data_IF_902110059123
#
_entry.id   IF_902110059123
#
_cell.length_a   1.000
_cell.length_b   1.000
_cell.length_c   1.000
_cell.angle_alpha   90.00
_cell.angle_beta   90.00
_cell.angle_gamma   90.00
#
_symmetry.space_group_name_H-M   'P 1'
#
loop_
_entity.id
_entity.type
_entity.pdbx_description
1 polymer ?
#
# COMPACT_ATOMS: atom_id res chain seq x y z
N UNK A 1 5.62 28.13 -6.80
CA UNK A 1 6.30 27.43 -5.71
C UNK A 1 4.85 26.27 -5.31
N UNK A 2 5.14 25.15 -5.66
CA UNK A 2 3.75 24.13 -4.78
C UNK A 2 4.00 23.51 -3.53
N UNK A 3 2.83 23.62 -2.72
CA UNK A 3 2.70 23.04 -1.45
C UNK A 3 1.97 22.08 -1.55
N UNK A 4 2.43 20.84 -0.83
CA UNK A 4 2.05 20.03 -0.85
C UNK A 4 2.06 19.28 0.57
N UNK A 5 0.87 18.30 1.13
CA UNK A 5 1.27 17.30 1.89
C UNK A 5 1.07 16.25 2.07
N UNK A 6 2.60 15.44 2.99
CA UNK A 6 2.95 14.26 2.33
C UNK A 6 3.72 13.59 3.79
N UNK A 7 2.78 12.11 4.07
CA UNK A 7 3.32 11.65 5.27
C UNK A 7 3.65 12.83 6.68
N UNK A 8 2.09 13.22 6.74
CA UNK A 8 2.02 14.37 7.87
C UNK A 8 2.66 15.47 7.89
N UNK A 9 3.48 15.91 7.39
CA UNK A 9 5.04 16.94 6.65
C UNK A 9 4.40 17.86 5.92
N UNK A 10 4.32 19.37 5.86
CA UNK A 10 4.00 20.11 4.58
C UNK A 10 5.24 20.12 4.14
N UNK A 11 5.56 19.79 2.69
CA UNK A 11 6.42 20.33 2.14
C UNK A 11 6.48 21.37 0.74
N UNK A 12 7.19 22.25 0.36
CA UNK A 12 7.26 23.45 -0.41
C UNK A 12 7.87 22.76 -1.56
N UNK A 13 7.41 23.16 -3.02
CA UNK A 13 8.60 22.67 -4.12
C UNK A 13 8.55 23.57 -4.75
N UNK A 14 9.45 24.23 -5.29
CA UNK A 14 10.15 24.97 -6.09
C UNK A 14 9.51 24.98 -7.29
N UNK A 15 9.15 25.56 -7.60
CA UNK A 15 8.62 25.07 -9.59
C UNK A 15 8.50 26.40 -10.31
N UNK A 16 9.29 26.27 -11.17
CA UNK A 16 9.05 27.65 -12.38
C UNK A 16 8.08 28.12 -12.71
N UNK A 17 7.36 27.07 -12.73
CA UNK A 17 6.14 27.17 -13.45
C UNK A 17 4.93 26.57 -13.25
N UNK A 18 3.38 26.45 -13.43
CA UNK A 18 2.41 25.57 -13.35
C UNK A 18 1.91 25.74 -14.60
N UNK A 19 1.77 24.86 -14.99
CA UNK A 19 1.32 24.98 -16.39
C UNK A 19 -0.07 24.75 -16.62
N UNK A 20 -0.61 23.57 -16.17
CA UNK A 20 -1.80 23.04 -15.81
C UNK A 20 -1.86 22.03 -14.93
N UNK A 21 -3.09 21.68 -14.08
CA UNK A 21 -3.62 20.89 -13.40
C UNK A 21 -4.49 20.24 -13.88
N UNK A 22 -4.36 18.56 -13.87
CA UNK A 22 -5.33 17.97 -14.61
C UNK A 22 -5.82 16.87 -13.38
N UNK A 23 -6.62 16.18 -13.99
CA UNK A 23 -7.55 15.47 -12.71
C UNK A 23 -7.33 14.05 -13.82
N UNK A 24 -6.75 12.58 -13.59
CA UNK A 24 -6.70 11.80 -14.38
C UNK A 24 -7.26 10.60 -13.34
N UNK A 25 -8.14 9.93 -14.93
CA UNK A 25 -8.22 7.83 -14.26
C UNK A 25 -7.01 7.30 -13.99
N UNK A 26 -6.93 6.85 -13.25
CA UNK A 26 -5.95 5.01 -13.05
C UNK A 26 -5.47 4.52 -13.91
N UNK A 27 -6.55 4.50 -15.30
CA UNK A 27 -6.24 3.47 -16.36
C UNK A 27 -5.28 4.40 -17.48
N UNK A 28 -5.14 6.14 -17.10
CA UNK A 28 -4.26 6.83 -18.00
C UNK A 28 -3.20 6.79 -17.13
N UNK A 29 -2.70 6.37 -16.20
CA UNK A 29 -1.82 6.20 -15.47
C UNK A 29 -0.83 4.79 -15.78
N UNK A 30 0.59 4.71 -16.25
CA UNK A 30 0.78 3.77 -16.69
C UNK A 30 2.42 3.16 -15.97
N UNK A 31 2.46 1.81 -15.43
CA UNK A 31 3.55 2.10 -14.67
C UNK A 31 5.52 2.33 -15.74
N UNK A 32 5.80 2.88 -14.81
CA UNK A 32 7.26 3.26 -15.73
C UNK A 32 8.50 1.99 -15.31
N UNK A 33 8.32 1.17 -16.60
CA UNK A 33 9.46 0.11 -16.25
C UNK A 33 10.41 0.32 -16.57
N UNK A 34 11.42 0.19 -15.76
CA UNK A 34 13.25 0.21 -15.57
C UNK A 34 13.89 1.31 -16.20
N UNK A 35 13.03 2.53 -17.10
CA UNK A 35 13.93 3.70 -17.72
C UNK A 35 14.00 4.90 -17.33
N UNK A 36 13.26 5.41 -16.37
CA UNK A 36 13.37 6.89 -15.75
C UNK A 36 14.03 6.54 -14.51
N UNK A 37 14.85 7.23 -14.25
CA UNK A 37 16.23 6.77 -13.12
C UNK A 37 15.47 7.03 -12.17
N UNK A 38 15.24 5.95 -11.50
CA UNK A 38 14.72 6.19 -9.61
C UNK A 38 13.90 6.89 -8.66
N UNK A 39 13.27 8.02 -9.72
CA UNK A 39 12.53 9.12 -8.99
C UNK A 39 11.48 9.18 -9.82
N UNK A 40 10.95 8.09 -10.74
CA UNK A 40 9.87 8.12 -11.87
C UNK A 40 8.81 6.80 -11.71
N UNK A 41 8.06 6.65 -10.59
CA UNK A 41 6.86 5.85 -10.35
C UNK A 41 6.30 5.66 -12.20
N UNK A 42 5.58 6.27 -12.78
CA UNK A 42 4.58 5.87 -13.60
C UNK A 42 5.09 7.52 -14.40
N UNK A 43 4.34 7.22 -16.20
CA UNK A 43 3.74 7.86 -16.77
C UNK A 43 2.20 8.19 -16.82
N UNK A 44 1.84 9.25 -16.84
CA UNK A 44 0.41 9.97 -16.79
C UNK A 44 0.45 10.30 -18.86
N UNK A 45 -0.45 9.63 -19.07
CA UNK A 45 -1.28 10.14 -20.52
C UNK A 45 -2.09 11.58 -20.36
N UNK A 46 -1.42 12.74 -20.12
CA UNK A 46 -2.66 13.78 -19.84
C UNK A 46 -3.56 14.12 -20.74
N UNK A 47 -3.39 13.87 -22.04
CA UNK A 47 -4.82 13.69 -23.14
C UNK A 47 -5.60 12.89 -23.01
N UNK A 48 -5.54 11.37 -22.69
CA UNK A 48 -6.16 10.13 -22.40
C UNK A 48 -5.59 9.35 -23.37
N UNK A 49 -5.72 8.33 -24.21
CA UNK A 49 -5.51 7.15 -25.14
C UNK A 49 -5.64 7.61 -26.51
N UNK A 50 -5.46 8.75 -27.18
CA UNK A 50 -5.07 9.14 -28.27
C UNK A 50 -3.54 9.40 -28.63
N UNK A 51 -3.26 9.12 -30.44
CA UNK A 51 -2.41 9.09 -31.08
C UNK A 51 -1.27 9.64 -30.69
N UNK A 52 -1.36 10.80 -30.05
CA UNK A 52 -0.87 12.12 -29.68
C UNK A 52 -0.96 12.77 -28.52
N UNK A 53 -1.07 12.04 -27.12
CA UNK A 53 -1.18 12.45 -26.09
C UNK A 53 0.08 12.96 -25.22
N UNK A 54 0.21 13.80 -24.83
CA UNK A 54 1.33 14.04 -23.68
C UNK A 54 1.23 13.69 -22.80
N UNK A 55 2.68 13.10 -22.51
CA UNK A 55 3.05 12.42 -21.65
C UNK A 55 3.84 13.36 -20.31
N UNK A 56 3.19 12.84 -18.82
CA UNK A 56 3.86 13.33 -18.03
C UNK A 56 4.95 12.24 -17.18
N UNK A 57 5.65 12.57 -16.63
CA UNK A 57 6.16 11.68 -15.71
C UNK A 57 5.80 11.95 -14.04
N UNK A 58 5.33 10.84 -13.66
CA UNK A 58 4.61 11.11 -12.47
C UNK A 58 5.94 10.61 -11.61
N UNK A 59 6.41 11.55 -10.62
CA UNK A 59 7.71 11.68 -9.59
C UNK A 59 7.22 11.00 -8.35
N UNK A 60 8.12 9.55 -7.84
CA UNK A 60 7.96 9.44 -6.46
C UNK A 60 8.28 10.31 -5.81
N UNK A 61 7.76 11.00 -5.49
CA UNK A 61 7.62 12.05 -4.18
C UNK A 61 8.48 11.59 -2.80
N UNK A 62 8.39 10.32 -2.05
CA UNK A 62 8.37 9.31 -1.79
C UNK A 62 10.37 9.31 -1.15
N UNK A 63 10.43 8.57 -2.58
CA UNK A 63 12.06 8.57 -2.61
C UNK A 63 12.83 9.67 -2.72
N UNK A 64 12.17 10.61 -3.46
CA UNK A 64 12.63 12.06 -3.41
C UNK A 64 12.63 12.72 -1.95
N UNK A 65 11.75 12.56 -1.57
CA UNK A 65 12.09 13.15 0.28
C UNK A 65 13.17 12.49 0.92
N UNK A 66 12.72 11.21 0.95
CA UNK A 66 13.83 10.68 1.81
C UNK A 66 14.96 10.74 1.61
N UNK A 67 15.60 10.87 0.18
CA UNK A 67 16.77 11.31 -0.08
C UNK A 67 17.47 12.47 0.52
N UNK A 68 16.58 13.54 0.25
CA UNK A 68 16.85 15.26 0.62
C UNK A 68 16.80 15.15 2.60
N UNK A 69 15.45 14.23 3.00
CA UNK A 69 15.44 14.50 4.57
C UNK A 69 15.61 13.44 4.92
N UNK A 70 16.49 12.22 5.24
CA UNK A 70 16.96 11.13 6.08
C UNK A 70 15.96 11.14 7.23
N UNK A 71 14.93 10.23 7.49
CA UNK A 71 14.44 9.95 8.70
C UNK A 71 15.72 10.05 9.97
N UNK A 72 15.48 10.62 11.03
CA UNK A 72 15.97 10.79 12.27
C UNK A 72 15.51 9.50 12.80
N UNK A 73 16.25 8.00 12.62
CA UNK A 73 16.26 7.31 13.42
C UNK A 73 16.70 5.90 12.38
N UNK A 74 16.73 4.87 13.07
CA UNK A 74 16.95 3.52 12.44
C UNK A 74 15.79 3.07 11.88
N UNK A 75 15.85 2.89 10.08
CA UNK A 75 14.57 2.39 9.63
C UNK A 75 12.89 1.81 9.95
N UNK A 76 14.18 0.93 10.95
CA UNK A 76 13.23 -0.49 11.73
C UNK A 76 14.22 -0.66 13.25
N UNK A 77 13.63 -0.78 14.50
CA UNK A 77 14.25 -0.95 15.84
C UNK A 77 13.48 -2.49 16.13
N UNK A 78 14.29 -3.49 16.04
CA UNK A 78 13.36 -4.70 16.51
C UNK A 78 13.04 -4.62 17.87
N UNK A 79 13.42 -3.25 18.71
CA UNK A 79 13.72 -3.52 20.52
C UNK A 79 12.32 -2.31 20.54
N UNK A 80 11.90 -1.54 19.76
CA UNK A 80 11.24 -0.39 19.49
C UNK A 80 9.86 -1.44 19.05
N UNK A 81 10.10 -2.32 17.51
CA UNK A 81 8.85 -2.60 16.79
C UNK A 81 7.54 -3.52 18.51
N UNK A 82 8.06 -4.08 19.35
CA UNK A 82 7.52 -4.46 20.17
C UNK A 82 7.07 -6.30 20.19
N UNK A 83 6.36 -6.71 20.70
CA UNK A 83 6.34 -8.22 20.77
C UNK A 83 5.32 -8.69 19.24
N UNK A 84 6.27 -9.91 19.01
CA UNK A 84 5.94 -10.67 17.64
C UNK A 84 4.58 -10.59 17.36
N UNK A 85 4.10 -11.21 16.95
CA UNK A 85 2.68 -11.80 16.17
C UNK A 85 2.78 -13.25 15.83
N UNK A 86 1.47 -13.85 16.61
CA UNK A 86 0.89 -14.92 15.79
C UNK A 86 -0.05 -15.36 15.42
N UNK A 87 0.44 -16.03 13.91
CA UNK A 87 -0.22 -15.83 12.94
C UNK A 87 -0.65 -17.63 12.99
N UNK A 88 -1.61 -17.83 12.34
CA UNK A 88 -2.12 -19.44 12.73
C UNK A 88 -1.06 -19.86 11.71
N UNK A 89 -0.88 -21.33 11.98
CA UNK A 89 0.72 -22.54 11.40
C UNK A 89 -0.04 -22.47 9.90
N UNK A 90 1.32 -21.41 8.56
CA UNK A 90 1.38 -21.85 7.25
C UNK A 90 0.51 -20.21 7.13
N UNK A 91 -0.46 -19.52 7.74
CA UNK A 91 -0.83 -18.64 7.35
C UNK A 91 0.26 -17.08 7.25
N UNK A 92 -0.29 -16.35 5.97
CA UNK A 92 0.79 -15.02 5.83
C UNK A 92 -0.30 -14.21 5.93
N UNK A 93 0.59 -12.60 6.02
CA UNK A 93 0.26 -11.84 5.35
C UNK A 93 0.64 -11.26 4.04
N UNK A 94 -0.56 -10.72 3.16
CA UNK A 94 -0.43 -10.31 2.02
C UNK A 94 -0.31 -8.94 2.14
N UNK A 95 0.91 -8.49 1.81
CA UNK A 95 1.26 -6.97 1.09
C UNK A 95 1.08 -6.89 -0.25
N UNK A 96 0.69 -5.16 -0.17
CA UNK A 96 0.66 -4.62 -1.94
C UNK A 96 1.47 -3.45 -1.64
N UNK A 97 2.40 -3.04 -2.60
CA UNK A 97 2.88 -1.72 -2.38
C UNK A 97 3.75 -1.28 -4.01
N UNK A 98 3.48 -0.34 -4.57
CA UNK A 98 4.15 -0.34 -5.87
C UNK A 98 5.66 0.40 -5.92
N UNK A 99 5.76 1.40 -4.33
CA UNK A 99 7.02 2.10 -4.20
C UNK A 99 7.62 0.82 -3.51
N UNK A 100 9.29 0.88 -4.18
CA UNK A 100 10.42 0.04 -3.31
C UNK A 100 11.23 0.10 -2.54
N UNK A 101 10.66 1.66 -1.97
CA UNK A 101 10.89 2.42 -0.69
C UNK A 101 10.36 1.53 0.94
N UNK A 102 8.68 1.85 -0.05
CA UNK A 102 7.62 1.29 1.56
C UNK A 102 7.61 0.08 1.48
N UNK A 103 7.81 -0.92 0.12
CA UNK A 103 8.08 -2.51 0.36
C UNK A 103 8.95 -2.66 1.16
N UNK A 104 10.35 -2.65 1.00
CA UNK A 104 11.38 -2.32 1.83
C UNK A 104 11.76 -2.45 3.34
N UNK A 105 10.26 -1.32 3.70
CA UNK A 105 9.84 -1.08 5.13
C UNK A 105 9.13 -1.78 5.76
N UNK A 106 7.86 -1.96 5.04
CA UNK A 106 7.14 -3.15 5.02
C UNK A 106 7.44 -4.58 5.63
N UNK A 107 8.26 -5.09 4.47
CA UNK A 107 9.27 -6.02 4.67
C UNK A 107 9.88 -6.10 5.98
N UNK A 108 10.95 -5.36 6.15
CA UNK A 108 11.72 -5.20 7.62
C UNK A 108 10.73 -4.96 8.72
N UNK A 109 9.32 -4.29 9.04
CA UNK A 109 8.90 -4.30 9.85
C UNK A 109 8.07 -5.80 10.19
N UNK A 110 7.35 -6.37 8.78
CA UNK A 110 7.19 -8.20 9.05
C UNK A 110 8.12 -8.86 9.86
N UNK A 111 9.03 -8.70 9.20
CA UNK A 111 10.51 -9.57 9.60
C UNK A 111 10.52 -9.33 11.22
N UNK A 112 10.85 -8.35 11.64
CA UNK A 112 10.68 -7.97 13.03
C UNK A 112 9.87 -8.40 14.24
N UNK A 113 8.03 -8.17 13.04
CA UNK A 113 7.44 -8.93 13.95
C UNK A 113 7.22 -10.24 14.11
N UNK A 114 7.99 -11.11 13.17
CA UNK A 114 8.28 -12.42 12.73
C UNK A 114 7.29 -12.91 12.21
N UNK A 115 6.45 -12.44 11.20
CA UNK A 115 5.18 -12.25 10.33
C UNK A 115 5.73 -13.60 8.86
N UNK A 116 4.77 -14.50 8.84
CA UNK A 116 5.24 -14.55 7.23
C UNK A 116 4.50 -13.87 6.69
N UNK A 117 4.83 -13.26 5.61
CA UNK A 117 4.34 -12.46 4.41
C UNK A 117 4.67 -12.80 2.95
N UNK A 118 3.81 -12.61 2.15
CA UNK A 118 4.37 -12.47 0.71
C UNK A 118 3.80 -11.24 0.38
N UNK A 119 4.73 -10.09 -0.21
CA UNK A 119 4.72 -9.03 -0.91
C UNK A 119 4.51 -8.76 -2.71
N UNK A 120 3.83 -7.93 -2.93
CA UNK A 120 3.38 -7.73 -4.58
C UNK A 120 3.64 -6.14 -4.90
N UNK A 121 4.05 -6.24 -5.97
CA UNK A 121 4.06 -4.90 -6.85
C UNK A 121 2.62 -3.75 -6.83
N UNK A 122 1.83 -4.71 -7.44
CA UNK A 122 0.36 -3.81 -7.46
C UNK A 122 -1.06 -4.31 -7.15
N UNK A 123 -2.10 -3.83 -6.34
CA UNK A 123 -3.24 -4.34 -6.52
C UNK A 123 -3.81 -5.64 -7.18
N UNK A 124 -3.65 -5.32 -8.54
CA UNK A 124 -3.58 -6.41 -9.56
C UNK A 124 -3.04 -7.68 -9.17
N UNK A 125 -1.68 -7.86 -8.80
CA UNK A 125 -0.87 -8.80 -8.28
C UNK A 125 -1.20 -9.17 -6.88
N UNK A 126 -1.84 -8.66 -6.16
CA UNK A 126 -2.36 -8.74 -4.79
C UNK A 126 -3.47 -9.90 -4.81
N UNK A 127 -4.36 -9.39 -5.86
CA UNK A 127 -5.48 -9.92 -6.13
C UNK A 127 -5.48 -11.18 -6.68
N UNK A 128 -4.55 -11.22 -8.10
CA UNK A 128 -4.51 -12.58 -8.49
C UNK A 128 -3.80 -13.38 -7.70
N UNK A 129 -2.73 -13.00 -6.79
CA UNK A 129 -2.30 -14.11 -5.99
C UNK A 129 -3.13 -14.13 -4.61
N UNK A 130 -4.19 -13.56 -4.11
CA UNK A 130 -5.46 -14.01 -2.78
C UNK A 130 -6.31 -14.55 -3.99
N UNK A 131 -6.29 -14.15 -4.82
CA UNK A 131 -7.25 -15.85 -5.61
C UNK A 131 -6.62 -17.15 -6.06
N UNK A 132 -5.71 -16.92 -6.19
CA UNK A 132 -4.52 -18.61 -6.13
C UNK A 132 -4.50 -18.98 -4.95
N UNK A 133 -4.01 -18.33 -4.10
CA UNK A 133 -4.16 -19.32 -2.22
C UNK A 133 -5.65 -19.11 -1.88
N UNK A 134 -6.83 -18.99 -2.45
CA UNK A 134 -7.94 -19.37 -2.66
C UNK A 134 -8.30 -20.75 -2.96
N UNK A 135 -8.20 -20.55 -4.29
CA UNK A 135 -8.31 -22.15 -4.94
C UNK A 135 -7.26 -23.14 -4.13
N UNK A 136 -6.29 -22.68 -3.76
CA UNK A 136 -4.97 -23.83 -3.14
C UNK A 136 -5.97 -23.95 -1.62
N UNK A 137 -6.40 -23.33 -0.84
CA UNK A 137 -7.14 -23.42 0.28
C UNK A 137 -7.91 -24.74 0.18
N UNK A 138 -9.20 -24.04 -1.02
CA UNK A 138 -10.19 -24.82 -1.42
C UNK A 138 -9.66 -26.54 -1.97
N UNK A 139 -8.87 -26.44 -2.53
CA UNK A 139 -8.53 -27.79 -2.70
C UNK A 139 -8.38 -28.74 -1.53
N UNK A 140 -7.31 -27.61 -0.32
CA UNK A 140 -7.15 -28.86 0.67
C UNK A 140 -8.72 -28.51 2.13
N UNK A 141 -9.45 -28.37 1.19
CA UNK A 141 -10.79 -28.07 2.44
C UNK A 141 -10.26 -27.51 3.82
N UNK A 142 -9.79 -25.99 3.50
CA UNK A 142 -9.37 -25.11 5.01
C UNK A 142 -9.85 -23.91 4.17
N UNK A 143 -10.06 -23.25 5.31
CA UNK A 143 -10.84 -21.48 5.01
C UNK A 143 -9.20 -20.51 4.67
N UNK A 144 -10.06 -19.88 3.64
CA UNK A 144 -8.88 -18.46 3.31
C UNK A 144 -8.37 -17.96 4.69
N UNK A 145 -8.96 -17.89 5.52
CA UNK A 145 -8.76 -17.09 6.54
C UNK A 145 -7.52 -17.98 7.39
N UNK A 146 -7.33 -19.02 7.33
CA UNK A 146 -6.23 -19.99 7.56
C UNK A 146 -5.30 -19.89 6.98
N UNK A 147 -5.11 -19.44 5.75
CA UNK A 147 -3.80 -19.10 4.93
C UNK A 147 -3.23 -17.82 4.75
N UNK A 148 -4.49 -16.87 4.60
CA UNK A 148 -4.50 -15.51 5.00
C UNK A 148 -4.46 -14.62 5.81
N UNK A 149 -4.06 -14.28 6.98
CA UNK A 149 -4.69 -13.39 8.49
C UNK A 149 -4.59 -12.09 8.09
N UNK A 150 -4.13 -11.38 7.12
CA UNK A 150 -4.42 -10.26 6.55
C UNK A 150 -4.03 -9.53 5.53
N UNK A 151 -4.50 -8.56 4.58
CA UNK A 151 -4.14 -8.10 3.62
C UNK A 151 -3.47 -6.65 4.00
N UNK A 152 -2.45 -6.03 3.65
CA UNK A 152 -1.67 -4.96 3.92
C UNK A 152 -1.83 -4.60 2.30
N UNK A 153 -2.37 -2.77 2.01
CA UNK A 153 -2.30 -2.36 0.74
C UNK A 153 -2.27 -0.86 0.91
N UNK A 154 -1.13 -0.40 0.22
CA UNK A 154 -0.99 1.12 -0.75
C UNK A 154 -2.21 1.31 -1.40
N UNK A 155 -2.94 2.70 -1.29
CA UNK A 155 -3.74 3.53 -1.93
C UNK A 155 -3.78 3.53 -3.32
N UNK A 156 -2.10 3.42 -3.70
CA UNK A 156 -1.97 4.80 -5.09
C UNK A 156 -0.64 3.64 -5.98
N UNK A 157 -1.57 3.16 -6.22
CA UNK A 157 -1.01 1.78 -7.09
C UNK A 157 -1.49 2.12 -8.67
N UNK A 158 -0.69 2.05 -9.30
CA UNK A 158 -0.95 1.76 -10.76
C UNK A 158 -1.90 0.59 -11.20
N UNK A 159 -2.86 0.23 -12.76
CA UNK A 159 -3.64 -0.71 -12.56
C UNK A 159 -4.88 -0.59 -11.91
N UNK A 160 -4.62 -1.13 -10.77
CA UNK A 160 -5.44 -0.97 -9.29
C UNK A 160 -4.92 -0.58 -8.22
N UNK A 161 -6.30 0.51 -7.64
CA UNK A 161 -5.39 1.22 -6.16
C UNK A 161 -6.15 0.23 -5.06
N UNK A 162 -5.48 0.54 -4.07
CA UNK A 162 -6.02 -0.01 -2.92
C UNK A 162 -7.52 0.40 -2.30
N UNK A 163 -8.03 1.02 -3.21
CA UNK A 163 -9.56 1.05 -2.75
C UNK A 163 -10.03 0.05 -3.43
N UNK A 164 -9.96 -0.07 -4.72
CA UNK A 164 -10.32 -0.74 -5.83
C UNK A 164 -10.39 -2.21 -5.08
N UNK A 165 -9.09 -2.74 -4.73
CA UNK A 165 -8.70 -3.93 -4.20
C UNK A 165 -9.75 -3.91 -2.82
N UNK A 166 -9.71 -3.29 -2.00
CA UNK A 166 -10.35 -3.59 -0.91
C UNK A 166 -11.75 -3.64 -0.89
N UNK A 167 -12.12 -3.23 -2.07
CA UNK A 167 -14.02 -3.23 -2.33
C UNK A 167 -13.88 -4.32 -2.71
N UNK A 168 -13.20 -5.23 -3.71
CA UNK A 168 -13.21 -6.30 -4.14
C UNK A 168 -13.02 -7.62 -3.10
N UNK A 169 -12.06 -7.51 -1.84
CA UNK A 169 -11.85 -8.12 -1.17
C UNK A 169 -13.00 -8.16 -0.53
N UNK A 170 -13.60 -7.29 0.39
CA UNK A 170 -14.74 -6.55 1.04
C UNK A 170 -16.58 -7.46 0.32
N UNK A 171 -16.42 -7.19 -1.05
CA UNK A 171 -17.17 -7.87 -1.66
C UNK A 171 -17.47 -9.80 -1.84
N UNK A 172 -16.47 -10.26 -2.00
CA UNK A 172 -15.91 -11.52 -2.23
C UNK A 172 -16.71 -12.00 -0.54
N UNK A 173 -17.96 -12.95 -0.66
CA UNK A 173 -18.34 -13.69 0.46
C UNK A 173 -17.28 -14.68 0.95
N UNK A 174 -15.88 -14.97 0.34
CA UNK A 174 -14.74 -15.88 0.33
C UNK A 174 -14.01 -15.10 1.51
N UNK A 175 -13.46 -14.05 0.82
CA UNK A 175 -12.81 -12.75 1.60
C UNK A 175 -12.88 -11.86 2.07
N UNK A 176 -14.49 -11.61 2.73
CA UNK A 176 -14.83 -10.61 3.07
C UNK A 176 -14.81 -10.47 4.89
N UNK A 177 -13.97 -11.25 5.55
CA UNK A 177 -13.84 -11.62 6.85
C UNK A 177 -12.18 -11.74 7.00
N UNK A 178 -11.56 -11.51 5.66
CA UNK A 178 -10.00 -11.32 6.15
C UNK A 178 -10.09 -9.54 6.53
N UNK A 179 -9.13 -9.39 7.42
CA UNK A 179 -8.94 -7.57 7.32
C UNK A 179 -8.17 -7.40 6.32
N UNK A 180 -8.54 -6.12 6.53
CA UNK A 180 -7.85 -5.26 5.03
C UNK A 180 -7.16 -4.12 5.85
N UNK A 181 -6.10 -3.64 5.79
CA UNK A 181 -5.28 -2.31 6.56
C UNK A 181 -5.14 -1.76 5.35
N UNK A 182 -5.14 -0.30 5.29
CA UNK A 182 -4.67 0.34 3.78
C UNK A 182 -3.46 1.20 5.00
N UNK A 183 -2.15 1.33 4.24
CA UNK A 183 -1.05 1.93 4.69
C UNK A 183 -0.53 2.98 3.20
N UNK A 184 -0.58 4.26 3.07
CA UNK A 184 -0.72 5.38 2.26
C UNK A 184 0.03 6.57 3.28
N UNK A 185 1.17 7.17 2.46
CA UNK A 185 1.22 8.71 2.56
C UNK A 185 0.41 9.59 2.41
N UNK A 186 -0.80 9.44 1.79
CA UNK A 186 -1.79 10.37 1.95
C UNK A 186 -2.71 10.68 3.38
N UNK A 187 -2.01 11.82 4.15
CA UNK A 187 -2.60 12.35 5.12
C UNK A 187 -3.85 13.01 5.41
N UNK A 188 -4.63 12.73 6.07
CA UNK A 188 -5.77 13.36 6.40
C UNK A 188 -7.04 13.10 6.63
N UNK A 189 -8.07 13.86 7.33
CA UNK A 189 -9.71 13.04 7.70
C UNK A 189 -10.67 12.57 6.53
N UNK A 190 -10.52 13.20 5.30
CA UNK A 190 -11.41 12.92 4.54
C UNK A 190 -10.70 11.66 3.74
N UNK A 191 -9.78 11.45 3.35
CA UNK A 191 -8.76 9.36 2.72
C UNK A 191 -9.39 8.66 4.16
N UNK A 192 -9.56 8.87 6.03
CA UNK A 192 -9.63 8.06 6.46
C UNK A 192 -11.40 7.81 6.49
N UNK A 193 -12.08 9.20 6.30
CA UNK A 193 -13.43 7.99 6.05
C UNK A 193 -13.77 7.62 4.96
N UNK A 194 -12.97 8.07 3.54
CA UNK A 194 -13.38 7.17 2.54
C UNK A 194 -13.31 5.82 2.86
N UNK A 195 -11.83 5.88 3.22
CA UNK A 195 -10.88 4.38 3.87
C UNK A 195 -11.79 3.41 4.68
N UNK A 196 -12.53 4.01 5.51
CA UNK A 196 -14.14 3.38 6.11
C UNK A 196 -15.42 2.72 5.54
N UNK A 197 -15.44 3.63 4.14
CA UNK A 197 -16.73 3.86 3.43
C UNK A 197 -16.67 2.10 2.40
N UNK A 198 -15.22 2.03 1.84
CA UNK A 198 -14.99 0.89 1.55
C UNK A 198 -14.67 -0.32 2.29
N UNK A 199 -14.78 -0.16 3.64
CA UNK A 199 -14.83 -1.46 4.39
C UNK A 199 -13.52 -1.73 5.07
N UNK A 200 -11.92 -0.75 5.01
CA UNK A 200 -10.87 -1.27 5.48
C UNK A 200 -11.19 -1.51 6.94
N UNK A 201 -10.14 -2.14 7.18
CA UNK A 201 -10.28 -2.46 8.74
C UNK A 201 -9.42 -1.34 9.41
N UNK A 202 -8.59 -1.02 8.88
CA UNK A 202 -7.55 -0.09 9.34
C UNK A 202 -6.29 0.96 8.52
N UNK A 203 -6.74 2.03 9.16
CA UNK A 203 -5.53 3.38 8.24
C UNK A 203 -4.25 3.12 8.85
N UNK A 204 -3.18 3.76 7.94
CA UNK A 204 -2.13 3.39 8.82
C UNK A 204 -1.36 4.06 7.85
N UNK A 205 -0.61 5.65 8.63
CA UNK A 205 0.15 6.54 7.60
C UNK A 205 1.76 5.52 7.06
N UNK A 206 2.07 5.95 6.13
CA UNK A 206 3.45 5.69 5.50
C UNK A 206 4.40 5.91 6.53
N UNK A 207 5.42 5.21 6.67
CA UNK A 207 6.54 5.85 7.41
C UNK A 207 7.19 5.70 8.83
N UNK A 208 5.87 5.00 9.46
CA UNK A 208 6.07 4.43 11.20
C UNK A 208 5.95 3.06 11.23
N UNK A 209 6.84 2.74 11.11
CA UNK A 209 7.24 0.92 11.71
C UNK A 209 6.28 0.82 12.67
N UNK A 210 6.53 1.58 13.96
CA UNK A 210 6.16 1.45 15.11
C UNK A 210 4.19 1.06 15.12
N UNK A 211 3.85 2.60 14.16
CA UNK A 211 2.80 2.45 14.00
C UNK A 211 1.99 1.40 13.49
N UNK A 212 2.63 0.86 12.28
CA UNK A 212 2.24 -0.11 11.47
C UNK A 212 2.16 -1.33 12.08
N UNK A 213 3.35 -1.46 12.74
CA UNK A 213 3.41 -2.67 14.08
C UNK A 213 2.29 -2.74 15.21
N UNK A 214 2.34 -1.61 15.44
CA UNK A 214 0.97 -1.31 16.31
C UNK A 214 -0.57 -1.54 16.01
N UNK A 215 -0.84 -1.32 14.68
CA UNK A 215 -1.90 -1.47 13.80
C UNK A 215 -2.17 -2.91 13.73
N UNK A 216 -1.22 -3.27 12.89
CA UNK A 216 -1.52 -4.90 12.71
C UNK A 216 -1.52 -5.80 13.84
N UNK A 217 -1.07 -5.69 15.17
CA UNK A 217 -0.85 -6.46 16.45
C UNK A 217 -3.05 -6.34 16.77
N UNK A 218 -2.97 -4.35 16.69
CA UNK A 218 -4.20 -4.33 17.02
C UNK A 218 -5.53 -5.43 16.39
N UNK A 219 -5.53 -5.09 14.63
CA UNK A 219 -5.93 -5.43 14.08
C UNK A 219 -6.22 -7.38 14.13
N UNK A 220 -5.33 -7.80 13.76
CA UNK A 220 -5.07 -9.47 14.49
C UNK A 220 -5.62 -10.10 15.17
N UNK A 221 -5.85 -8.72 16.53
CA UNK A 221 -6.35 -9.52 18.05
C UNK A 221 -7.42 -9.08 17.94
N UNK A 222 -8.04 -8.00 17.22
CA UNK A 222 -9.47 -8.59 16.70
C UNK A 222 -10.23 -9.57 16.24
N UNK A 223 -9.66 -9.96 14.99
CA UNK A 223 -9.77 -11.00 14.04
C UNK A 223 -9.71 -12.21 14.57
N UNK A 224 -9.03 -12.12 15.75
CA UNK A 224 -9.17 -13.72 16.52
C UNK A 224 -10.24 -13.42 17.37
N UNK A 225 -10.82 -12.45 17.77
CA UNK A 225 -12.14 -12.41 19.09
C UNK A 225 -13.36 -12.34 17.96
N UNK A 226 -13.49 -12.48 17.17
CA UNK A 226 -14.42 -12.18 16.28
C UNK A 226 -15.01 -13.66 15.63
#
# INVERSE_FOLDING_TARGET
MLVTEFARTTQAFAVESVDEIVRLDWSQVLTAEGTAGGKVTSIARVDGDTQNTRLAQVLDVETILRELVPPEGKDVDPETIGPKVLLKPGAVILAADDSVVARNLIEKGLEAMGAHFIMTKSGKEAWDRLQAIAEGAKAEGVQISDRVAMILTDLEMPEMDGFTLTRLIKQDPRFGKIPVVIHSSLSGKTNEDHVKGVGADAYVAKFSAEDLAGTIRTVLSKAAAA
#
